data_IF_504454885393
#
_entry.id   IF_504454885393
#
_cell.length_a   1.000
_cell.length_b   1.000
_cell.length_c   1.000
_cell.angle_alpha   90.00
_cell.angle_beta   90.00
_cell.angle_gamma   90.00
#
_symmetry.space_group_name_H-M   'P 1'
#
loop_
_entity.id
_entity.type
_entity.pdbx_description
1 polymer ?
#
# COMPACT_ATOMS: atom_id res chain seq x y z
N UNK A 1 -9.35 27.20 33.29
CA UNK A 1 -9.04 26.07 34.17
C UNK A 1 -10.46 25.60 34.60
N UNK A 2 -10.72 24.20 34.29
CA UNK A 2 -10.15 22.67 34.08
C UNK A 2 -9.29 22.59 32.78
N UNK A 3 -8.23 22.54 33.05
CA UNK A 3 -7.33 21.47 32.73
C UNK A 3 -7.93 19.94 32.08
N UNK A 4 -7.36 19.95 31.22
CA UNK A 4 -6.76 18.58 30.36
C UNK A 4 -5.89 17.96 30.94
N UNK A 5 -6.09 16.64 31.08
CA UNK A 5 -5.47 16.14 32.24
C UNK A 5 -4.91 15.04 31.15
N UNK A 6 -3.19 14.82 30.83
CA UNK A 6 -2.25 13.96 30.72
C UNK A 6 -2.58 13.76 29.26
N UNK A 7 -1.62 14.60 28.56
CA UNK A 7 -1.06 14.16 27.20
C UNK A 7 0.07 13.07 27.12
N UNK A 8 -0.32 11.83 26.97
CA UNK A 8 0.86 10.87 26.75
C UNK A 8 0.86 11.05 25.27
N UNK A 9 1.85 11.81 25.43
CA UNK A 9 2.46 11.43 23.63
C UNK A 9 2.79 9.97 23.43
N UNK A 10 2.84 9.18 22.76
CA UNK A 10 3.17 8.40 22.09
C UNK A 10 3.91 8.47 21.12
N UNK A 11 4.94 7.46 21.30
CA UNK A 11 5.93 7.82 20.11
C UNK A 11 5.51 6.60 19.38
N UNK A 12 5.56 7.39 17.89
CA UNK A 12 5.72 6.62 16.56
C UNK A 12 6.47 5.53 16.77
N UNK A 13 6.01 4.27 16.95
CA UNK A 13 6.97 3.27 16.82
C UNK A 13 7.26 3.29 14.90
N UNK A 14 8.36 2.92 14.61
CA UNK A 14 9.22 3.11 12.83
C UNK A 14 9.02 1.91 13.07
N UNK A 15 7.77 0.92 12.73
CA UNK A 15 7.61 -0.52 12.18
C UNK A 15 8.49 -0.87 11.12
N UNK A 16 8.31 -0.16 10.38
CA UNK A 16 9.08 -0.61 9.20
C UNK A 16 10.60 -0.72 8.91
N UNK A 17 10.96 -0.27 9.41
CA UNK A 17 12.57 -0.73 10.13
C UNK A 17 13.44 -1.04 10.61
N UNK A 18 12.71 -1.97 11.69
CA UNK A 18 13.00 -2.72 12.70
C UNK A 18 13.20 -4.09 12.29
N UNK A 19 13.28 -4.57 11.52
CA UNK A 19 13.29 -6.02 10.97
C UNK A 19 14.69 -6.05 10.36
N UNK A 20 15.44 -5.23 10.07
CA UNK A 20 17.09 -5.53 9.70
C UNK A 20 18.24 -5.53 10.56
N UNK A 21 18.24 -5.82 11.65
CA UNK A 21 19.23 -5.96 12.58
C UNK A 21 19.18 -6.77 13.98
N UNK A 22 19.23 -8.14 13.26
CA UNK A 22 19.78 -9.02 13.94
C UNK A 22 20.61 -10.42 14.04
N UNK A 23 21.56 -10.38 13.26
CA UNK A 23 22.15 -11.75 12.64
C UNK A 23 22.84 -12.16 13.26
N UNK A 24 22.92 -13.37 14.20
CA UNK A 24 23.34 -14.45 14.55
C UNK A 24 22.17 -15.56 15.16
N UNK A 25 22.26 -16.23 14.55
CA UNK A 25 21.55 -17.64 14.87
C UNK A 25 20.71 -18.21 14.12
N UNK A 26 20.79 -18.63 12.82
CA UNK A 26 20.20 -19.15 12.30
C UNK A 26 20.72 -20.45 11.54
N UNK A 27 20.92 -21.48 11.63
CA UNK A 27 21.48 -22.51 10.87
C UNK A 27 20.69 -24.24 10.88
N UNK A 28 19.53 -23.98 12.19
CA UNK A 28 18.82 -25.29 12.07
C UNK A 28 17.43 -24.98 12.33
N UNK A 29 17.29 -24.44 10.96
CA UNK A 29 15.63 -23.84 10.58
C UNK A 29 15.13 -24.60 9.39
N UNK A 30 16.04 -25.66 8.59
CA UNK A 30 15.57 -25.96 7.54
C UNK A 30 14.37 -27.78 7.59
N UNK A 31 14.02 -27.85 8.65
CA UNK A 31 13.20 -29.42 8.65
C UNK A 31 11.92 -28.93 9.27
N UNK A 32 11.71 -27.63 9.92
CA UNK A 32 10.53 -27.08 10.43
C UNK A 32 9.48 -26.49 9.64
N UNK A 33 9.47 -26.40 8.11
CA UNK A 33 8.18 -25.03 7.34
C UNK A 33 7.10 -26.16 7.16
N UNK A 34 6.91 -27.36 6.97
CA UNK A 34 5.69 -28.13 6.94
C UNK A 34 4.34 -28.16 8.37
N UNK A 35 5.16 -27.61 9.06
CA UNK A 35 4.56 -27.78 10.67
C UNK A 35 3.74 -26.27 10.82
N UNK A 36 4.81 -25.72 10.66
CA UNK A 36 4.43 -24.30 10.96
C UNK A 36 3.50 -23.55 9.89
N UNK A 37 3.07 -23.83 8.73
CA UNK A 37 2.14 -23.45 8.15
C UNK A 37 1.21 -23.67 8.55
N UNK A 38 0.36 -24.46 9.02
CA UNK A 38 -0.48 -25.30 9.86
C UNK A 38 -1.10 -24.21 10.93
N UNK A 39 0.18 -23.98 11.76
CA UNK A 39 -0.03 -23.29 12.63
C UNK A 39 -0.32 -21.96 12.98
N UNK A 40 0.24 -20.91 11.35
CA UNK A 40 -0.57 -19.70 11.23
C UNK A 40 -1.52 -19.66 10.82
N UNK A 41 -2.25 -20.92 10.29
CA UNK A 41 -3.66 -20.34 9.79
C UNK A 41 -4.59 -21.54 11.35
N UNK A 42 -3.94 -21.44 12.14
CA UNK A 42 -4.69 -22.66 13.27
C UNK A 42 -5.44 -20.92 14.43
N UNK A 43 -4.79 -20.47 14.30
CA UNK A 43 -5.84 -19.47 15.23
C UNK A 43 -6.92 -18.86 14.47
N UNK A 44 -7.87 -18.41 15.65
CA UNK A 44 -9.15 -17.60 14.59
C UNK A 44 -8.66 -16.16 14.92
N UNK A 45 -8.99 -15.82 13.27
CA UNK A 45 -8.84 -14.96 12.63
C UNK A 45 -8.97 -13.33 14.14
N UNK A 46 -7.80 -12.71 14.06
CA UNK A 46 -8.62 -11.41 14.90
C UNK A 46 -8.01 -10.08 14.04
N UNK A 47 -8.70 -9.50 13.63
CA UNK A 47 -8.47 -8.34 13.12
C UNK A 47 -8.33 -6.65 13.79
N UNK A 48 -7.45 -6.08 13.66
CA UNK A 48 -7.33 -4.84 14.54
C UNK A 48 -7.57 -3.40 13.65
N UNK A 49 -8.38 -2.59 13.90
CA UNK A 49 -8.14 -1.74 13.37
C UNK A 49 -7.71 -0.05 14.82
N UNK A 50 -7.10 0.88 14.11
CA UNK A 50 -6.34 1.98 14.88
C UNK A 50 -6.70 3.38 14.06
N UNK A 51 -7.68 4.15 15.06
CA UNK A 51 -8.32 6.07 14.66
C UNK A 51 -7.09 6.72 14.86
N UNK A 52 -6.18 6.78 13.97
CA UNK A 52 -5.38 7.98 15.01
C UNK A 52 -5.24 9.46 14.50
N UNK A 53 -6.01 10.30 14.71
CA UNK A 53 -6.03 11.76 14.34
C UNK A 53 -4.46 12.18 13.72
N UNK A 54 -4.46 12.97 12.54
CA UNK A 54 -2.68 13.39 12.22
C UNK A 54 -2.71 15.04 12.34
N UNK A 55 -4.30 15.56 11.72
CA UNK A 55 -3.90 16.89 12.19
C UNK A 55 -5.82 17.38 12.41
N UNK A 56 -6.38 18.55 12.21
CA UNK A 56 -7.71 18.94 12.53
C UNK A 56 -8.22 18.33 11.34
N UNK A 57 -8.21 18.22 10.33
CA UNK A 57 -8.79 17.66 9.22
C UNK A 57 -8.71 16.45 8.89
N UNK A 58 -7.60 15.66 9.10
CA UNK A 58 -7.16 14.36 8.66
C UNK A 58 -7.18 13.21 9.80
N UNK A 59 -7.72 12.30 9.86
CA UNK A 59 -7.73 11.06 10.41
C UNK A 59 -7.28 9.99 9.95
N UNK A 60 -6.23 9.20 10.04
CA UNK A 60 -6.04 8.03 9.93
C UNK A 60 -6.94 6.57 10.34
N UNK A 61 -7.08 6.05 9.53
CA UNK A 61 -7.76 4.91 9.90
C UNK A 61 -6.93 3.52 9.15
N UNK A 62 -5.93 2.81 10.40
CA UNK A 62 -5.48 1.65 10.12
C UNK A 62 -5.99 0.28 10.42
N UNK A 63 -5.77 -0.19 9.55
CA UNK A 63 -6.74 -1.63 9.46
C UNK A 63 -5.06 -2.96 9.16
N UNK A 64 -5.99 -3.78 9.79
CA UNK A 64 -4.86 -5.61 9.82
C UNK A 64 -5.52 -6.74 10.45
N UNK A 65 -4.97 -7.65 9.84
CA UNK A 65 -5.69 -9.06 10.19
C UNK A 65 -3.96 -8.84 11.31
N UNK A 66 -4.33 -9.37 12.47
CA UNK A 66 -3.95 -9.17 13.95
C UNK A 66 -3.25 -11.11 14.20
N UNK A 67 -1.92 -11.38 14.32
CA UNK A 67 -1.57 -12.39 14.70
C UNK A 67 -0.73 -12.21 15.76
N UNK A 68 -1.16 -12.93 16.97
CA UNK A 68 -0.18 -12.99 18.26
C UNK A 68 -0.07 -11.37 19.02
N UNK A 69 -1.51 -10.91 18.91
CA UNK A 69 -1.62 -9.82 19.27
C UNK A 69 -0.52 -8.62 18.49
N UNK A 70 0.17 -9.05 17.09
CA UNK A 70 0.51 -8.10 16.74
C UNK A 70 0.27 -7.43 15.04
N UNK A 71 0.05 -6.69 14.51
CA UNK A 71 -0.53 -6.82 12.64
C UNK A 71 0.43 -7.20 11.82
N UNK A 72 -0.26 -7.70 11.45
CA UNK A 72 0.86 -8.52 10.12
C UNK A 72 1.53 -7.77 9.07
N UNK A 73 0.11 -6.83 8.94
CA UNK A 73 0.89 -5.34 8.10
C UNK A 73 -0.37 -4.87 7.98
N UNK A 74 -0.11 -3.39 8.67
CA UNK A 74 -0.88 -2.19 8.10
C UNK A 74 -1.44 -1.68 7.18
N UNK A 75 -2.14 -0.68 6.68
CA UNK A 75 -2.82 -0.62 5.16
C UNK A 75 -3.72 0.95 6.38
N UNK A 76 -3.35 1.60 5.71
CA UNK A 76 -3.91 2.90 6.17
C UNK A 76 -4.85 3.58 5.23
N UNK A 77 -6.45 4.16 5.72
CA UNK A 77 -7.28 4.33 4.90
C UNK A 77 -7.61 6.27 5.58
N UNK A 78 -7.81 6.83 4.84
CA UNK A 78 -7.71 8.54 5.52
C UNK A 78 -9.03 8.89 5.52
N UNK A 79 -9.95 9.85 6.60
CA UNK A 79 -10.78 10.40 6.48
C UNK A 79 -10.61 11.78 6.92
N UNK A 80 -11.56 12.27 5.87
CA UNK A 80 -11.40 13.58 5.94
C UNK A 80 -13.11 14.55 6.04
N UNK A 81 -13.76 14.89 7.11
CA UNK A 81 -14.92 15.15 6.95
C UNK A 81 -15.82 13.91 7.01
N UNK A 82 -16.57 13.62 5.79
CA UNK A 82 -17.70 12.33 5.75
C UNK A 82 -16.90 11.91 4.22
N UNK A 83 -15.44 12.33 4.04
CA UNK A 83 -14.98 11.93 2.78
C UNK A 83 -13.95 10.50 3.22
N UNK A 84 -14.06 9.33 2.97
CA UNK A 84 -13.23 8.42 3.05
C UNK A 84 -12.10 7.95 1.43
N UNK A 85 -11.11 8.13 1.53
CA UNK A 85 -9.71 7.51 0.77
C UNK A 85 -9.60 6.31 0.98
N UNK A 86 -9.84 5.31 0.26
CA UNK A 86 -9.67 3.94 0.54
C UNK A 86 -10.89 3.32 1.79
N UNK A 87 -11.16 1.53 1.69
CA UNK A 87 -11.80 1.64 2.52
C UNK A 87 -10.74 -0.24 3.39
N UNK A 88 -9.35 -0.16 3.50
CA UNK A 88 -8.79 -0.92 4.48
C UNK A 88 -9.33 -2.62 3.97
N UNK A 89 -8.27 -2.94 4.49
CA UNK A 89 -7.73 -4.75 5.00
C UNK A 89 -9.44 -5.23 4.90
N UNK A 90 -9.94 -6.04 4.44
CA UNK A 90 -11.22 -6.77 4.83
C UNK A 90 -11.40 -7.49 5.63
N UNK A 91 -10.32 -8.33 5.98
CA UNK A 91 -10.62 -9.32 7.37
C UNK A 91 -10.88 -8.47 9.15
N UNK A 92 -10.67 -6.97 8.40
CA UNK A 92 -11.12 -5.88 9.64
C UNK A 92 -12.43 -5.18 9.15
N UNK A 93 -13.25 -6.23 8.40
CA UNK A 93 -14.86 -5.22 8.43
C UNK A 93 -15.67 -5.20 9.38
N UNK A 94 -15.54 -5.56 10.56
CA UNK A 94 -16.68 -5.72 11.35
C UNK A 94 -16.18 -4.45 12.37
N UNK A 95 -14.58 -4.37 12.31
CA UNK A 95 -14.13 -3.33 13.11
C UNK A 95 -14.08 -1.56 12.43
N UNK A 96 -14.49 -2.29 10.60
CA UNK A 96 -14.56 -1.01 10.14
C UNK A 96 -16.09 -0.25 9.93
N UNK A 97 -17.10 -1.47 10.23
CA UNK A 97 -18.66 -1.11 9.96
C UNK A 97 -18.87 -0.19 11.22
N UNK A 98 -18.39 -0.77 12.49
CA UNK A 98 -18.52 -0.32 14.00
C UNK A 98 -17.96 0.77 13.72
N UNK A 99 -16.61 1.37 13.22
CA UNK A 99 -16.31 2.89 13.02
C UNK A 99 -17.16 3.82 11.96
N UNK A 100 -17.33 3.22 10.80
CA UNK A 100 -18.28 3.69 10.17
C UNK A 100 -19.63 3.87 10.71
N UNK A 101 -20.04 3.23 11.93
CA UNK A 101 -21.58 3.37 12.11
C UNK A 101 -21.64 4.43 12.91
N UNK A 102 -20.13 5.15 13.93
CA UNK A 102 -20.34 6.40 14.65
C UNK A 102 -19.87 7.10 13.71
N UNK A 103 -19.22 7.24 12.69
CA UNK A 103 -18.79 8.77 11.75
C UNK A 103 -19.61 8.83 10.03
N UNK A 104 -20.38 10.10 10.43
CA UNK A 104 -21.01 10.11 8.88
C UNK A 104 -20.17 9.93 7.57
N UNK A 105 -20.44 8.80 6.95
CA UNK A 105 -19.22 8.78 6.21
C UNK A 105 -20.16 8.99 4.70
N UNK A 106 -20.21 9.90 4.19
CA UNK A 106 -21.10 9.94 3.12
C UNK A 106 -20.70 9.85 1.59
N UNK A 107 -19.13 9.96 1.08
CA UNK A 107 -18.49 9.47 0.30
C UNK A 107 -17.35 8.69 0.30
N UNK A 108 -16.82 7.66 -0.39
CA UNK A 108 -15.88 7.21 -0.34
C UNK A 108 -14.72 7.31 -2.04
N UNK A 109 -13.49 7.80 -2.07
CA UNK A 109 -12.77 7.76 -3.22
C UNK A 109 -11.94 6.92 -3.54
N UNK A 110 -12.21 6.19 -4.03
CA UNK A 110 -11.04 4.93 -4.29
C UNK A 110 -9.70 4.89 -5.39
N UNK A 111 -8.59 4.60 -4.62
CA UNK A 111 -7.23 5.06 -5.33
C UNK A 111 -6.95 4.28 -6.23
N UNK A 112 -7.24 2.80 -5.91
CA UNK A 112 -6.71 1.55 -7.09
C UNK A 112 -7.47 0.21 -6.14
N UNK A 113 -7.45 -0.97 -7.44
CA UNK A 113 -8.25 -2.12 -7.04
C UNK A 113 -7.58 -2.82 -6.05
N UNK A 114 -6.56 -2.87 -5.52
CA UNK A 114 -5.69 -3.56 -4.81
C UNK A 114 -6.72 -4.06 -3.21
N UNK A 115 -6.79 -5.09 -2.86
CA UNK A 115 -7.43 -5.88 -1.75
C UNK A 115 -7.60 -4.75 -0.79
N UNK A 116 -6.57 -4.72 -0.32
CA UNK A 116 -6.22 -4.28 0.96
C UNK A 116 -6.78 -2.81 1.29
N UNK A 117 -6.90 -2.31 0.35
CA UNK A 117 -7.79 -0.59 0.36
C UNK A 117 -8.96 -0.84 -0.20
N UNK A 118 -9.25 -2.00 -0.89
CA UNK A 118 -11.00 -1.81 -1.20
C UNK A 118 -11.83 -3.05 -0.17
N UNK A 119 -10.86 -3.85 0.74
CA UNK A 119 -11.60 -4.88 2.01
C UNK A 119 -12.75 -4.66 1.93
N UNK A 120 -13.17 -3.57 2.76
CA UNK A 120 -14.33 -3.11 3.65
C UNK A 120 -15.02 -2.36 2.67
N UNK A 121 -14.95 -1.73 1.30
CA UNK A 121 -15.61 -1.37 0.43
C UNK A 121 -17.21 -1.78 0.37
N UNK A 122 -17.31 -2.87 0.69
CA UNK A 122 -18.56 -3.47 0.23
C UNK A 122 -19.45 -3.31 1.45
N UNK A 123 -19.26 -2.63 2.56
CA UNK A 123 -19.82 -2.14 3.88
C UNK A 123 -21.36 -0.72 3.45
N UNK A 124 -20.27 -0.04 2.31
CA UNK A 124 -20.58 1.11 2.02
C UNK A 124 -21.54 0.87 0.32
N UNK A 125 -22.95 1.47 0.77
CA UNK A 125 -23.70 1.21 -0.08
C UNK A 125 -25.07 2.18 0.58
N UNK A 126 -25.67 2.03 -1.02
CA UNK A 126 -27.07 2.74 -0.81
C UNK A 126 -27.02 4.68 -1.03
N UNK A 127 -26.86 4.88 0.09
CA UNK A 127 -26.25 6.46 0.55
C UNK A 127 -24.95 6.84 0.24
N UNK A 128 -23.76 6.14 0.52
CA UNK A 128 -22.28 6.21 0.81
C UNK A 128 -22.32 6.38 -0.99
N UNK A 129 -21.78 7.58 -1.62
CA UNK A 129 -21.39 7.11 -2.89
C UNK A 129 -19.85 6.49 -2.87
N UNK A 130 -19.40 5.99 -3.96
CA UNK A 130 -18.48 5.27 -4.39
C UNK A 130 -17.92 6.10 -5.48
N UNK A 131 -16.75 6.60 -5.71
CA UNK A 131 -16.02 7.13 -6.73
C UNK A 131 -14.63 6.11 -6.77
N UNK A 132 -14.44 5.70 -8.67
CA UNK A 132 -13.73 4.90 -8.88
C UNK A 132 -13.65 5.75 -10.45
N UNK A 133 -11.84 5.18 -10.75
CA UNK A 133 -11.42 5.59 -12.24
C UNK A 133 -12.88 4.48 -12.96
N UNK A 134 -12.46 4.47 -14.36
CA UNK A 134 -12.64 3.49 -15.05
C UNK A 134 -12.29 1.99 -14.70
N UNK A 135 -11.19 2.02 -14.65
CA UNK A 135 -10.28 0.99 -14.80
C UNK A 135 -10.56 0.19 -13.16
N UNK A 136 -10.42 0.93 -12.14
CA UNK A 136 -11.11 0.65 -10.96
C UNK A 136 -12.21 -0.07 -11.02
N UNK A 137 -13.05 0.75 -11.62
CA UNK A 137 -14.70 0.54 -11.41
C UNK A 137 -14.43 -0.66 -12.20
N UNK A 138 -14.07 -1.25 -13.35
CA UNK A 138 -13.68 -2.55 -13.76
C UNK A 138 -13.53 -3.65 -12.49
N UNK A 139 -12.58 -3.47 -11.95
CA UNK A 139 -12.01 -4.41 -11.04
C UNK A 139 -12.43 -4.15 -10.05
N UNK A 140 -13.65 -3.75 -9.28
CA UNK A 140 -14.42 -3.57 -8.58
C UNK A 140 -15.41 -4.18 -8.65
N UNK A 141 -16.01 -4.05 -9.87
CA UNK A 141 -17.60 -5.08 -10.61
C UNK A 141 -17.08 -6.68 -10.64
N UNK A 142 -15.75 -6.47 -10.72
CA UNK A 142 -15.29 -8.29 -10.49
C UNK A 142 -14.03 -8.12 -9.89
N UNK A 143 -14.34 -8.26 -8.84
CA UNK A 143 -13.10 -8.18 -7.88
C UNK A 143 -12.15 -9.90 -8.11
N UNK A 144 -10.62 -9.56 -9.12
CA UNK A 144 -9.48 -10.91 -8.71
C UNK A 144 -10.02 -11.49 -7.84
N UNK A 145 -9.98 -13.11 -7.83
CA UNK A 145 -9.65 -14.17 -6.90
C UNK A 145 -8.02 -14.21 -6.31
N UNK A 146 -7.76 -13.75 -4.86
CA UNK A 146 -6.48 -13.21 -4.44
C UNK A 146 -6.52 -14.74 -3.92
N UNK A 147 -4.88 -14.96 -4.01
CA UNK A 147 -4.14 -16.30 -3.31
C UNK A 147 -4.47 -16.60 -1.79
N UNK A 148 -4.48 -17.82 -1.36
CA UNK A 148 -4.57 -18.03 -0.02
C UNK A 148 -3.93 -17.65 1.11
N UNK A 149 -2.73 -16.55 0.96
CA UNK A 149 -1.84 -16.29 1.72
C UNK A 149 -2.36 -14.80 1.82
N UNK A 150 -3.30 -14.24 0.80
CA UNK A 150 -3.44 -13.07 0.57
C UNK A 150 -4.75 -12.49 1.10
N UNK A 151 -5.37 -14.41 1.16
CA UNK A 151 -7.14 -14.05 1.89
C UNK A 151 -6.69 -13.56 3.15
N UNK A 152 -5.68 -14.76 3.85
CA UNK A 152 -5.05 -14.68 5.41
C UNK A 152 -4.69 -13.27 5.81
N UNK A 153 -3.58 -12.59 4.61
CA UNK A 153 -3.22 -11.25 5.22
C UNK A 153 -4.56 -10.34 5.17
N UNK A 154 -5.22 -10.34 4.22
CA UNK A 154 -6.22 -8.86 3.94
C UNK A 154 -7.48 -9.24 3.91
N UNK A 155 -7.81 -10.49 3.38
CA UNK A 155 -8.93 -10.86 2.76
C UNK A 155 -9.94 -10.41 1.43
N UNK A 156 -10.67 -11.53 0.81
CA UNK A 156 -11.13 -10.98 -0.38
C UNK A 156 -12.21 -9.95 -0.14
N UNK A 157 -12.05 -9.31 -1.35
CA UNK A 157 -12.74 -8.18 -1.68
C UNK A 157 -14.17 -8.80 -2.29
N UNK A 158 -15.62 -7.99 -1.69
CA UNK A 158 -16.63 -8.47 -2.55
C UNK A 158 -16.76 -7.41 -3.57
N UNK A 159 -17.98 -7.40 -4.58
CA UNK A 159 -18.10 -6.93 -5.67
C UNK A 159 -18.63 -5.89 -5.57
N UNK A 160 -18.11 -4.45 -6.26
CA UNK A 160 -19.22 -3.38 -5.56
C UNK A 160 -19.68 -2.75 -7.41
N UNK A 161 -21.20 -2.81 -7.12
CA UNK A 161 -21.90 -2.49 -8.41
C UNK A 161 -22.39 -1.10 -8.50
N UNK A 162 -22.49 -0.35 -7.74
CA UNK A 162 -22.76 1.17 -7.27
C UNK A 162 -22.08 2.37 -7.35
N UNK A 163 -20.99 2.47 -8.81
CA UNK A 163 -19.83 3.05 -8.64
C UNK A 163 -20.11 3.84 -9.39
N UNK A 164 -19.77 5.29 -9.03
CA UNK A 164 -19.99 6.71 -9.70
C UNK A 164 -18.22 7.16 -10.24
N UNK A 165 -18.10 7.22 -11.30
CA UNK A 165 -17.19 8.12 -12.14
C UNK A 165 -16.69 9.02 -11.34
N UNK A 166 -14.91 8.74 -11.37
CA UNK A 166 -14.20 9.81 -10.92
C UNK A 166 -14.10 11.21 -11.85
N UNK A 167 -13.99 12.27 -11.42
CA UNK A 167 -13.51 13.60 -11.88
C UNK A 167 -12.46 14.09 -12.18
N UNK A 168 -11.75 14.82 -12.36
CA UNK A 168 -10.68 15.38 -12.67
C UNK A 168 -10.30 16.02 -11.32
N UNK A 169 -11.40 16.55 -10.47
CA UNK A 169 -11.55 17.46 -9.37
C UNK A 169 -12.50 17.35 -8.97
N UNK A 170 -12.65 16.97 -7.21
CA UNK A 170 -13.40 16.86 -6.45
C UNK A 170 -13.19 17.99 -5.44
N UNK A 171 -13.97 18.36 -4.20
CA UNK A 171 -14.39 18.73 -2.69
C UNK A 171 -14.73 18.38 -1.83
N UNK A 172 -13.73 19.19 -0.80
CA UNK A 172 -14.48 18.09 0.80
C UNK A 172 -14.27 19.34 1.65
N UNK A 173 -15.56 20.09 1.88
CA UNK A 173 -15.49 21.45 2.65
C UNK A 173 -14.92 22.63 1.78
N UNK A 174 -14.25 22.93 2.69
CA UNK A 174 -13.21 24.14 1.71
C UNK A 174 -11.73 24.02 1.16
N UNK A 175 -11.69 22.19 0.95
CA UNK A 175 -10.38 21.70 0.56
C UNK A 175 -10.98 21.36 -1.41
N UNK A 176 -9.86 21.56 -2.14
CA UNK A 176 -10.21 21.11 -3.58
C UNK A 176 -9.12 20.55 -3.79
N UNK A 177 -9.47 18.86 -4.61
CA UNK A 177 -8.55 18.07 -4.57
C UNK A 177 -8.11 17.93 -5.95
N UNK A 178 -6.99 17.79 -7.03
CA UNK A 178 -7.09 17.04 -8.37
C UNK A 178 -6.79 15.44 -8.43
N UNK A 179 -7.33 15.27 -9.42
CA UNK A 179 -6.97 13.49 -9.34
C UNK A 179 -5.74 13.91 -10.38
N UNK A 180 -5.21 12.83 -9.85
CA UNK A 180 -3.52 12.65 -10.50
C UNK A 180 -3.39 11.17 -10.58
N UNK A 181 -3.41 10.53 -12.12
CA UNK A 181 -2.64 9.63 -12.41
C UNK A 181 -1.37 8.66 -12.16
N UNK A 182 -1.43 7.54 -11.51
CA UNK A 182 -0.03 7.58 -10.83
C UNK A 182 0.32 5.81 -11.52
N UNK A 183 0.54 5.83 -12.50
CA UNK A 183 0.87 4.65 -13.01
C UNK A 183 1.97 3.96 -12.52
N UNK A 184 2.52 2.90 -13.00
CA UNK A 184 3.39 1.74 -12.85
C UNK A 184 3.41 1.05 -11.38
N UNK A 185 2.71 0.96 -10.33
CA UNK A 185 2.26 -0.02 -8.82
C UNK A 185 1.16 -0.75 -9.70
N UNK A 186 -0.39 0.03 -9.98
CA UNK A 186 -1.19 -0.42 -10.40
C UNK A 186 -1.54 0.61 -11.78
N UNK A 187 -2.16 -0.22 -12.61
CA UNK A 187 -2.62 0.60 -14.10
C UNK A 187 -3.28 1.65 -13.98
N UNK A 188 -4.41 1.20 -12.51
CA UNK A 188 -5.27 2.20 -12.43
C UNK A 188 -5.24 2.95 -11.19
N UNK A 189 -3.98 3.22 -10.56
CA UNK A 189 -3.57 4.01 -9.18
C UNK A 189 -3.80 5.73 -9.79
N UNK A 190 -4.76 5.99 -9.06
CA UNK A 190 -4.69 7.46 -8.97
C UNK A 190 -4.60 8.14 -7.46
N UNK A 191 -3.45 9.54 -7.85
CA UNK A 191 -3.95 10.26 -6.14
C UNK A 191 -4.65 11.22 -6.13
N UNK A 192 -4.60 12.18 -4.86
CA UNK A 192 -5.07 13.30 -4.65
C UNK A 192 -4.54 14.03 -4.02
N UNK A 193 -4.52 15.16 -5.19
CA UNK A 193 -3.49 16.20 -4.88
C UNK A 193 -4.39 17.78 -3.97
N UNK A 194 -4.75 18.05 -2.85
CA UNK A 194 -4.69 19.13 -2.24
C UNK A 194 -3.70 20.30 -2.78
N UNK A 195 -3.72 22.00 -3.09
CA UNK A 195 -2.53 22.45 -3.19
C UNK A 195 -2.67 23.57 -2.44
N UNK A 196 -3.64 23.78 -1.73
CA UNK A 196 -4.07 25.16 -0.59
C UNK A 196 -3.61 24.41 0.53
N UNK A 197 -3.18 23.08 1.23
CA UNK A 197 -2.02 22.43 1.86
C UNK A 197 -1.32 21.86 1.70
N UNK A 198 -0.87 21.52 0.39
CA UNK A 198 0.33 20.96 -0.29
C UNK A 198 0.34 19.60 0.33
N UNK A 199 -0.84 19.29 0.52
CA UNK A 199 -0.88 17.43 0.89
C UNK A 199 -1.50 16.70 -0.77
N UNK A 200 -0.72 15.38 -0.31
CA UNK A 200 -1.06 14.63 -1.88
C UNK A 200 -1.27 12.85 -0.95
N UNK A 201 -2.45 12.48 -1.13
CA UNK A 201 -2.73 11.40 -1.08
C UNK A 201 -2.14 10.20 -2.21
N UNK A 202 -0.70 9.92 -1.75
CA UNK A 202 -0.22 9.21 -3.09
C UNK A 202 -0.33 7.57 -3.00
N UNK A 203 -1.10 7.11 -2.08
CA UNK A 203 -1.40 5.72 -1.22
C UNK A 203 -0.04 4.90 -2.08
N UNK A 204 0.05 4.18 -2.69
CA UNK A 204 1.12 2.96 -3.02
C UNK A 204 1.85 3.92 -3.30
N UNK A 205 1.64 4.58 -4.38
CA UNK A 205 2.95 4.92 -5.83
C UNK A 205 4.45 5.44 -5.16
N UNK A 206 4.68 5.63 -3.88
CA UNK A 206 6.03 5.70 -3.92
C UNK A 206 6.32 4.51 -2.24
N UNK A 207 6.62 3.10 -3.29
CA UNK A 207 6.33 1.98 -2.49
C UNK A 207 7.27 1.56 -1.26
N UNK A 208 7.34 1.44 -0.41
CA UNK A 208 8.31 1.01 0.82
C UNK A 208 8.47 -0.02 0.69
N UNK A 209 10.13 -0.58 1.80
CA UNK A 209 10.78 0.40 1.76
C UNK A 209 11.43 1.02 0.72
N UNK A 210 12.28 2.01 0.67
CA UNK A 210 12.84 2.85 -0.02
C UNK A 210 13.84 1.83 -1.08
N UNK A 211 13.96 0.87 -0.59
CA UNK A 211 15.11 -0.14 -0.78
C UNK A 211 14.73 -1.72 -1.49
N UNK A 212 13.17 -1.32 -1.63
CA UNK A 212 12.18 -2.72 -1.87
C UNK A 212 12.76 -3.58 -3.29
N UNK A 213 13.10 -4.64 -3.51
CA UNK A 213 13.63 -5.51 -4.31
C UNK A 213 12.66 -6.44 -5.05
N UNK A 214 11.50 -6.39 -5.03
CA UNK A 214 10.31 -7.36 -5.17
C UNK A 214 9.72 -6.40 -5.83
N UNK A 215 9.27 -7.40 -7.09
CA UNK A 215 7.72 -6.63 -7.58
C UNK A 215 6.41 -7.91 -7.78
N UNK A 216 5.48 -6.75 -8.20
CA UNK A 216 3.74 -7.80 -8.38
C UNK A 216 4.13 -8.10 -10.28
N UNK A 217 3.83 -8.55 -10.63
CA UNK A 217 3.79 -9.14 -12.16
C UNK A 217 2.95 -7.81 -12.71
N UNK A 218 2.33 -7.03 -12.13
CA UNK A 218 1.47 -5.73 -12.77
C UNK A 218 2.38 -4.73 -12.79
N UNK A 219 3.00 -4.72 -12.05
CA UNK A 219 3.92 -3.21 -11.22
C UNK A 219 4.93 -3.27 -13.01
N UNK A 220 5.12 -1.69 -13.14
CA UNK A 220 6.16 -1.00 -14.13
C UNK A 220 6.97 -0.23 -13.47
N UNK A 221 8.23 -1.02 -13.35
CA UNK A 221 9.25 -0.36 -12.20
C UNK A 221 9.94 0.67 -13.01
N UNK A 222 9.87 0.97 -13.88
CA UNK A 222 10.56 2.03 -14.97
C UNK A 222 9.42 3.60 -14.94
N UNK A 223 7.92 2.37 -15.17
CA UNK A 223 7.18 3.60 -15.14
C UNK A 223 6.70 4.50 -13.99
N UNK A 224 7.20 3.72 -12.52
CA UNK A 224 6.81 4.04 -11.67
C UNK A 224 7.90 4.60 -11.35
N UNK A 225 9.18 5.13 -11.51
CA UNK A 225 10.06 5.99 -11.66
C UNK A 225 9.80 6.91 -12.01
N UNK A 226 8.92 7.51 -13.41
CA UNK A 226 8.79 8.43 -13.84
C UNK A 226 7.46 8.97 -13.36
N UNK A 227 6.48 8.38 -12.74
CA UNK A 227 5.80 9.07 -11.67
C UNK A 227 6.07 8.93 -10.49
N UNK A 228 6.88 8.29 -9.55
CA UNK A 228 7.94 9.10 -8.79
C UNK A 228 8.49 10.50 -9.41
N UNK A 229 8.92 10.57 -9.62
CA UNK A 229 9.79 12.20 -10.89
C UNK A 229 8.97 13.50 -10.55
N UNK A 230 7.71 12.64 -11.15
CA UNK A 230 6.15 13.97 -10.91
C UNK A 230 6.21 14.10 -9.64
N UNK A 231 5.74 13.26 -8.58
CA UNK A 231 5.71 13.19 -7.27
C UNK A 231 6.66 14.45 -6.53
N UNK A 232 7.74 13.83 -7.00
CA UNK A 232 9.07 14.89 -5.92
C UNK A 232 9.14 16.06 -6.37
N UNK A 233 9.03 16.63 -8.33
CA UNK A 233 8.84 17.81 -8.26
C UNK A 233 7.50 18.60 -8.15
N UNK A 234 6.16 18.27 -7.66
CA UNK A 234 5.34 18.98 -7.27
C UNK A 234 5.45 19.58 -5.93
N UNK A 235 5.00 20.32 -5.35
CA UNK A 235 4.92 21.41 -4.19
C UNK A 235 4.32 20.85 -2.86
N UNK A 236 5.08 19.44 -2.46
CA UNK A 236 3.96 18.68 -1.66
C UNK A 236 4.70 19.21 0.10
N UNK A 237 3.91 19.42 1.12
CA UNK A 237 4.72 19.31 2.64
C UNK A 237 4.37 18.25 3.22
N UNK A 238 3.30 17.38 2.54
CA UNK A 238 2.56 15.89 3.46
C UNK A 238 2.23 15.37 2.47
N UNK A 239 2.68 13.93 2.57
CA UNK A 239 2.84 12.44 1.52
C UNK A 239 2.02 11.75 2.12
N UNK A 240 0.88 11.11 1.99
CA UNK A 240 0.10 10.34 2.87
C UNK A 240 0.06 9.31 1.93
N UNK A 241 0.64 7.58 2.29
CA UNK A 241 0.62 6.80 1.78
C UNK A 241 0.28 5.99 2.22
N UNK A 242 0.05 4.38 2.15
CA UNK A 242 -1.01 3.52 2.62
C UNK A 242 -0.57 2.48 3.24
N UNK A 243 0.82 2.58 3.85
CA UNK A 243 1.96 1.51 4.42
C UNK A 243 2.57 2.00 5.76
N UNK A 244 2.73 3.01 5.42
CA UNK A 244 3.59 3.94 6.26
C UNK A 244 2.56 5.65 7.20
N UNK A 245 1.65 5.76 5.94
CA UNK A 245 1.07 6.80 6.80
C UNK A 245 1.73 8.01 6.67
N UNK A 246 1.52 9.47 7.50
CA UNK A 246 1.65 10.47 6.71
C UNK A 246 3.41 10.67 6.66
N UNK A 247 3.71 11.34 5.93
CA UNK A 247 5.39 11.31 5.73
C UNK A 247 5.33 13.10 5.36
N UNK A 248 5.95 13.26 6.20
CA UNK A 248 6.54 14.87 6.29
C UNK A 248 7.81 15.24 5.09
N UNK A 249 7.89 16.85 4.12
CA UNK A 249 9.14 16.80 3.38
C UNK A 249 9.65 15.86 2.54
N UNK A 250 8.35 14.58 1.66
CA UNK A 250 8.62 13.48 1.08
C UNK A 250 10.08 13.53 0.06
N UNK A 251 10.50 14.66 -0.60
CA UNK A 251 11.14 14.77 -1.57
C UNK A 251 12.32 13.89 -1.39
N UNK A 252 13.33 14.28 -0.36
CA UNK A 252 14.36 13.12 0.00
C UNK A 252 14.21 11.66 -0.31
N UNK A 253 13.26 11.19 0.58
CA UNK A 253 12.65 9.85 0.40
C UNK A 253 12.38 9.22 -1.33
N UNK A 254 11.87 10.01 -1.60
CA UNK A 254 11.27 10.00 -3.01
C UNK A 254 12.37 9.41 -3.90
N UNK A 255 13.46 10.97 -4.01
CA UNK A 255 14.56 10.60 -4.19
C UNK A 255 15.98 9.32 -4.10
N UNK A 256 15.82 9.25 -2.61
CA UNK A 256 16.10 7.81 -2.44
C UNK A 256 15.69 6.57 -2.92
N UNK A 257 14.79 6.80 -3.49
CA UNK A 257 13.41 5.08 -3.92
C UNK A 257 14.16 5.33 -5.47
N UNK A 258 14.34 6.60 -5.99
CA UNK A 258 14.61 7.03 -7.40
C UNK A 258 15.76 6.17 -7.80
N UNK A 259 16.64 6.61 -6.85
CA UNK A 259 18.40 6.53 -7.30
C UNK A 259 18.38 5.42 -6.87
N UNK A 260 18.48 4.27 -6.03
CA UNK A 260 17.90 2.77 -5.77
C UNK A 260 17.96 2.29 -6.60
N UNK A 261 16.95 2.38 -7.38
CA UNK A 261 15.93 2.06 -8.63
C UNK A 261 16.90 2.30 -10.04
N UNK A 262 17.17 3.19 -10.12
CA UNK A 262 18.05 3.48 -11.35
C UNK A 262 19.51 3.32 -11.02
N UNK A 263 20.58 2.57 -9.94
CA UNK A 263 21.31 2.30 -9.51
C UNK A 263 21.28 0.40 -10.29
N UNK A 264 20.36 0.30 -9.59
CA UNK A 264 19.97 -1.48 -10.11
C UNK A 264 19.46 -1.59 -11.25
N UNK A 265 18.92 -0.77 -12.16
CA UNK A 265 18.79 -1.10 -13.24
C UNK A 265 19.82 -1.01 -14.46
N UNK A 266 21.15 0.15 -14.14
CA UNK A 266 22.12 0.18 -15.07
C UNK A 266 23.18 -1.13 -14.01
N UNK A 267 23.13 -1.51 -13.44
CA UNK A 267 24.08 -2.81 -13.21
C UNK A 267 23.60 -3.91 -13.96
N UNK A 268 21.97 -3.79 -13.24
CA UNK A 268 21.39 -5.28 -13.81
C UNK A 268 21.54 -5.37 -15.67
N UNK A 269 21.43 -4.18 -16.46
CA UNK A 269 21.46 -3.90 -18.10
C UNK A 269 22.69 -4.31 -18.25
N UNK A 270 23.83 -3.94 -17.57
CA UNK A 270 25.43 -4.12 -17.59
C UNK A 270 25.37 -5.69 -17.61
N UNK A 271 25.06 -6.48 -17.30
CA UNK A 271 25.25 -7.69 -16.23
C UNK A 271 24.74 -8.42 -17.73
N UNK A 272 23.36 -8.04 -18.12
CA UNK A 272 22.58 -8.69 -18.73
C UNK A 272 22.56 -8.48 -20.56
N UNK A 273 23.54 -7.39 -20.62
CA UNK A 273 24.17 -7.15 -21.74
C UNK A 273 25.64 -8.34 -21.96
N UNK A 274 26.06 -8.91 -21.23
CA UNK A 274 27.42 -9.76 -20.69
C UNK A 274 26.23 -11.15 -21.13
N UNK A 275 25.35 -11.27 -21.26
CA UNK A 275 24.62 -12.89 -21.33
C UNK A 275 24.51 -12.99 -20.19
N UNK A 276 24.13 -12.56 -19.10
CA UNK A 276 23.57 -13.37 -18.02
C UNK A 276 22.37 -13.23 -17.69
N UNK A 277 21.97 -14.58 -17.72
CA UNK A 277 20.40 -14.37 -16.98
C UNK A 277 19.78 -14.04 -15.57
N UNK A 278 18.51 -13.59 -15.91
CA UNK A 278 18.01 -13.14 -14.42
C UNK A 278 18.52 -13.59 -13.07
N UNK A 279 18.45 -14.99 -12.94
CA UNK A 279 18.97 -15.72 -11.93
C UNK A 279 20.29 -15.25 -11.49
N UNK A 280 21.27 -15.46 -12.46
CA UNK A 280 22.82 -15.07 -12.52
C UNK A 280 23.11 -13.09 -12.44
N UNK A 281 21.99 -12.71 -12.55
CA UNK A 281 22.20 -11.00 -12.11
C UNK A 281 21.39 -11.10 -10.99
N UNK A 282 20.34 -11.60 -10.09
CA UNK A 282 19.99 -11.68 -9.40
C UNK A 282 21.01 -11.59 -8.06
N UNK A 283 22.07 -13.26 -8.04
CA UNK A 283 22.91 -12.94 -7.50
C UNK A 283 24.38 -12.62 -7.48
N UNK A 284 24.97 -12.06 -8.65
CA UNK A 284 25.84 -11.04 -8.70
C UNK A 284 25.54 -9.66 -8.13
N UNK A 285 23.96 -9.25 -7.91
CA UNK A 285 23.48 -8.06 -7.07
C UNK A 285 23.09 -7.92 -6.07
N UNK A 286 23.42 -9.24 -5.50
CA UNK A 286 22.84 -9.66 -4.02
C UNK A 286 21.57 -9.47 -3.51
N UNK A 287 20.40 -9.57 -4.19
CA UNK A 287 18.76 -9.39 -4.26
C UNK A 287 18.18 -10.29 -3.31
N UNK A 288 18.55 -10.61 -1.95
CA UNK A 288 17.40 -11.11 -1.39
C UNK A 288 16.51 -11.02 -0.89
N UNK A 289 15.44 -11.65 -0.76
CA UNK A 289 13.82 -11.41 -0.52
C UNK A 289 13.48 -10.90 0.79
N UNK A 290 12.71 -10.70 0.91
CA UNK A 290 11.79 -11.42 2.68
C UNK A 290 11.84 -12.42 2.64
N UNK A 291 11.57 -12.61 4.10
CA UNK A 291 11.10 -14.43 4.58
C UNK A 291 9.68 -14.99 4.14
N UNK A 292 9.25 -13.78 3.17
CA UNK A 292 7.79 -14.72 2.65
C UNK A 292 7.71 -14.80 1.24
N UNK A 293 8.68 -14.14 1.15
CA UNK A 293 8.40 -14.26 -0.90
C UNK A 293 8.55 -15.65 -1.32
N UNK A 294 9.04 -17.04 -0.92
CA UNK A 294 8.66 -18.27 -1.18
C UNK A 294 6.62 -18.36 -1.53
N UNK A 295 6.20 -17.74 0.26
CA UNK A 295 4.79 -18.30 0.36
C UNK A 295 3.85 -16.99 -0.62
N UNK A 296 4.56 -16.50 -1.49
CA UNK A 296 3.70 -15.30 -1.80
C UNK A 296 4.67 -15.07 -3.70
N UNK A 297 4.81 -16.86 -3.89
CA UNK A 297 4.82 -17.34 -5.02
C UNK A 297 4.57 -17.03 -5.94
N UNK A 298 4.85 -16.50 -7.32
CA UNK A 298 3.53 -16.03 -8.22
C UNK A 298 2.81 -14.64 -8.21
N UNK A 299 3.07 -13.82 -6.88
CA UNK A 299 2.71 -12.67 -6.53
C UNK A 299 3.66 -11.53 -6.53
N UNK A 300 4.59 -12.00 -5.85
CA UNK A 300 5.94 -11.24 -5.23
C UNK A 300 6.86 -12.03 -5.66
N UNK A 301 8.05 -11.21 -6.31
CA UNK A 301 9.37 -11.52 -6.76
C UNK A 301 10.21 -10.61 -7.61
N UNK A 302 11.56 -11.23 -7.19
CA UNK A 302 12.62 -10.76 -7.57
C UNK A 302 12.63 -10.49 -9.41
N UNK A 303 12.47 -11.93 -9.59
CA UNK A 303 12.73 -12.08 -11.40
C UNK A 303 11.15 -10.77 -11.62
N UNK A 304 10.22 -10.59 -11.48
CA UNK A 304 9.64 -9.74 -11.91
C UNK A 304 9.96 -8.21 -11.79
N UNK A 305 10.65 -7.94 -10.80
CA UNK A 305 11.46 -6.49 -10.36
C UNK A 305 12.31 -6.80 -11.47
N UNK A 306 13.44 -7.54 -11.43
CA UNK A 306 14.46 -7.51 -12.45
C UNK A 306 14.28 -7.49 -14.22
N UNK A 307 13.24 -8.13 -14.08
CA UNK A 307 12.57 -8.04 -15.77
C UNK A 307 12.43 -7.16 -15.93
N UNK A 308 10.96 -6.40 -15.12
CA UNK A 308 10.62 -5.06 -15.39
C UNK A 308 11.39 -4.18 -15.98
N UNK A 309 12.58 -4.25 -15.12
CA UNK A 309 13.75 -3.14 -14.97
C UNK A 309 14.54 -3.54 -16.39
N UNK A 310 15.00 -4.15 -16.74
CA UNK A 310 15.65 -4.46 -18.10
C UNK A 310 14.39 -4.65 -19.00
N UNK A 311 13.63 -4.81 -19.27
CA UNK A 311 12.11 -4.90 -20.08
C UNK A 311 11.41 -3.64 -20.70
N UNK A 312 11.00 -2.94 -19.51
CA UNK A 312 9.94 -1.96 -19.88
C UNK A 312 9.07 -2.19 -19.32
N UNK A 313 8.40 -3.17 -18.86
CA UNK A 313 6.92 -3.49 -18.96
C UNK A 313 6.70 -4.58 -17.35
N UNK A 314 5.28 -4.18 -17.26
CA UNK A 314 4.63 -5.16 -16.78
C UNK A 314 4.59 -6.56 -17.67
N UNK A 315 4.76 -7.66 -16.66
CA UNK A 315 4.57 -9.25 -16.94
C UNK A 315 3.07 -9.24 -17.12
N UNK A 316 2.55 -9.96 -18.47
CA UNK A 316 1.69 -9.99 -18.86
C UNK A 316 0.85 -11.20 -18.68
#
# INVERSE_FOLDING_TARGET
MPRLVDGKRFRASNDYESSHHQSSGMSKWQHKQTKELNSLFSNPQSAMIEIVPYNDDVTCIKTATEQDGQAIMFVYSFLIRDTLFDAGCGNAVREFEEFASKNEINQVYISHSHEDHVGCLHIFGGKTKIYANEMTQKNLREPQQIGEFFDFVWGQPKPILGINTMSDTFSIGDLSFEVIPLPGHAADLIGFYEPGKRWFFSFDAVPLPSKKKIAMPEENIPLMVVTMEKIRDMDIEILFDSHKGPIENPREYIQTRIDYINMIQKEATALHESGKSIDEIQVALDLEGPWYLEMTKDRFGIDFFLKSLLFDKAEQ
#
